data_IF_683363385381
#
_entry.id   IF_683363385381
#
_cell.length_a   1.000
_cell.length_b   1.000
_cell.length_c   1.000
_cell.angle_alpha   90.00
_cell.angle_beta   90.00
_cell.angle_gamma   90.00
#
_symmetry.space_group_name_H-M   'P 1'
#
loop_
_entity.id
_entity.type
_entity.pdbx_description
1 polymer ?
#
# COMPACT_ATOMS: atom_id res chain seq x y z
N UNK A 1 -75.85 22.58 -38.35
CA UNK A 1 -75.08 21.55 -38.92
C UNK A 1 -73.75 22.09 -38.44
N UNK A 2 -73.16 22.13 -37.51
CA UNK A 2 -71.81 21.57 -37.11
C UNK A 2 -71.16 21.28 -36.22
N UNK A 3 -70.22 20.45 -37.46
CA UNK A 3 -69.30 18.98 -37.10
C UNK A 3 -67.93 19.70 -36.28
N UNK A 4 -68.10 19.48 -34.52
CA UNK A 4 -67.00 19.27 -34.03
C UNK A 4 -65.89 18.14 -34.08
N UNK A 5 -65.00 18.11 -35.03
CA UNK A 5 -63.61 17.64 -35.37
C UNK A 5 -62.57 17.28 -33.44
N UNK A 6 -63.15 16.40 -33.25
CA UNK A 6 -62.17 15.44 -31.51
C UNK A 6 -60.60 15.40 -32.42
N UNK A 7 -59.67 16.03 -31.91
CA UNK A 7 -58.49 15.69 -32.11
C UNK A 7 -57.73 15.09 -31.35
N UNK A 8 -57.16 14.00 -31.07
CA UNK A 8 -56.77 13.26 -30.08
C UNK A 8 -55.40 13.02 -29.67
N UNK A 9 -54.45 13.86 -29.29
CA UNK A 9 -53.49 14.27 -28.92
C UNK A 9 -52.35 13.19 -28.08
N UNK A 10 -52.05 11.98 -29.12
CA UNK A 10 -50.83 10.82 -28.54
C UNK A 10 -49.53 11.54 -28.20
N UNK A 11 -49.92 11.52 -26.77
CA UNK A 11 -48.49 12.28 -25.77
C UNK A 11 -47.81 10.81 -25.87
N UNK A 12 -46.86 10.78 -26.71
CA UNK A 12 -45.68 9.80 -26.21
C UNK A 12 -44.83 10.25 -25.57
N UNK A 13 -45.03 9.43 -23.91
CA UNK A 13 -44.30 9.25 -23.00
C UNK A 13 -42.73 8.81 -22.81
N UNK A 14 -41.94 9.57 -23.61
CA UNK A 14 -40.42 9.01 -23.47
C UNK A 14 -40.05 8.95 -21.76
N UNK A 15 -40.28 7.74 -21.46
CA UNK A 15 -39.63 7.11 -20.40
C UNK A 15 -38.03 7.35 -20.41
N UNK A 16 -37.62 8.17 -19.51
CA UNK A 16 -36.40 8.59 -19.71
C UNK A 16 -35.52 6.90 -18.86
N UNK A 17 -35.09 6.32 -19.63
CA UNK A 17 -34.46 5.33 -18.95
C UNK A 17 -33.08 5.85 -18.60
N UNK A 18 -33.54 5.27 -17.39
CA UNK A 18 -32.66 5.56 -15.55
C UNK A 18 -31.51 4.07 -16.09
N UNK A 19 -30.78 3.95 -16.97
CA UNK A 19 -29.73 3.81 -17.07
C UNK A 19 -28.90 3.30 -15.67
N UNK A 20 -29.25 1.95 -15.14
CA UNK A 20 -28.71 1.47 -14.30
C UNK A 20 -27.09 1.64 -13.84
N UNK A 21 -26.54 2.47 -13.37
CA UNK A 21 -24.95 2.13 -13.43
C UNK A 21 -24.51 1.23 -12.80
N UNK A 22 -23.73 0.50 -13.13
CA UNK A 22 -22.46 -0.37 -12.31
C UNK A 22 -21.13 -0.46 -12.58
N UNK A 23 -20.55 -0.41 -11.39
CA UNK A 23 -19.54 -0.27 -12.03
C UNK A 23 -18.68 -0.67 -10.81
N UNK A 24 -17.13 -1.12 -10.81
CA UNK A 24 -16.50 -1.23 -9.76
C UNK A 24 -15.65 -0.70 -9.11
N UNK A 25 -16.23 -0.25 -8.02
CA UNK A 25 -15.92 1.05 -7.30
C UNK A 25 -14.62 1.17 -6.02
N UNK A 26 -14.13 0.13 -5.70
CA UNK A 26 -13.10 -0.44 -4.58
C UNK A 26 -12.24 -1.70 -5.43
N UNK A 27 -11.02 -1.28 -5.17
CA UNK A 27 -10.06 -2.20 -5.42
C UNK A 27 -9.29 -2.24 -3.94
N UNK A 28 -8.86 -3.62 -3.75
CA UNK A 28 -8.12 -3.91 -2.40
C UNK A 28 -6.47 -4.47 -2.71
N UNK A 29 -5.80 -4.62 -2.65
CA UNK A 29 -4.83 -5.53 -2.59
C UNK A 29 -4.13 -5.83 -0.73
N UNK A 30 -4.46 -6.86 -0.34
CA UNK A 30 -4.54 -7.35 0.93
C UNK A 30 -4.97 -6.27 1.64
N UNK A 31 -6.04 -6.05 1.31
CA UNK A 31 -7.07 -5.44 1.97
C UNK A 31 -7.09 -4.12 2.33
N UNK A 32 -6.29 -3.95 1.32
CA UNK A 32 -5.84 -1.65 1.64
C UNK A 32 -5.86 -1.33 0.27
N UNK A 33 -5.87 -0.36 0.06
CA UNK A 33 -5.61 0.16 -1.67
C UNK A 33 -4.41 0.92 -1.80
N UNK A 34 -4.19 0.80 -2.52
CA UNK A 34 -2.22 1.26 -3.08
C UNK A 34 -1.73 1.25 -2.23
N UNK A 35 -1.40 -0.10 -1.60
CA UNK A 35 -0.40 -0.54 -0.56
C UNK A 35 0.99 -0.43 -1.02
N UNK A 36 2.21 0.12 -0.36
CA UNK A 36 2.99 0.85 -0.51
C UNK A 36 4.37 -0.67 0.03
N UNK A 37 3.98 -1.51 0.74
CA UNK A 37 4.55 -2.72 1.34
C UNK A 37 4.34 -4.14 1.43
N UNK A 38 3.73 -4.23 -0.17
CA UNK A 38 3.25 -5.87 0.28
C UNK A 38 4.34 -6.87 0.48
N UNK A 39 4.23 -8.10 1.23
CA UNK A 39 5.44 -8.99 1.32
C UNK A 39 5.69 -9.85 0.33
N UNK A 40 6.36 -10.28 0.51
CA UNK A 40 6.97 -11.78 -0.30
C UNK A 40 5.98 -13.09 -0.24
N UNK A 41 4.80 -12.94 0.35
CA UNK A 41 3.42 -14.10 0.16
C UNK A 41 2.70 -13.33 -1.55
N UNK A 42 1.88 -14.51 -1.83
CA UNK A 42 1.44 -13.84 -2.84
C UNK A 42 0.11 -13.06 -2.91
N UNK A 43 -0.14 -11.52 -3.34
CA UNK A 43 -0.91 -10.75 -3.44
C UNK A 43 -2.17 -11.43 -3.18
N UNK A 44 -2.82 -10.45 -2.33
CA UNK A 44 -5.10 -10.88 -2.38
C UNK A 44 -5.62 -9.57 -2.74
N UNK A 45 -5.85 -9.88 -4.18
CA UNK A 45 -7.03 -8.83 -4.67
C UNK A 45 -8.47 -9.17 -4.67
N UNK A 46 -9.09 -7.87 -4.20
CA UNK A 46 -10.55 -7.87 -3.74
C UNK A 46 -11.07 -6.62 -4.64
N UNK A 47 -12.14 -6.62 -4.83
CA UNK A 47 -13.14 -5.63 -5.73
C UNK A 47 -14.79 -5.90 -5.23
N UNK A 48 -14.95 -4.76 -5.32
CA UNK A 48 -16.53 -4.07 -5.08
C UNK A 48 -17.30 -3.28 -6.28
N UNK A 49 -18.48 -3.98 -6.22
CA UNK A 49 -19.25 -3.31 -6.95
C UNK A 49 -20.03 -1.84 -6.25
N UNK A 50 -20.62 -1.12 -7.31
CA UNK A 50 -21.21 -0.14 -6.70
C UNK A 50 -22.61 -0.47 -8.00
N UNK A 51 -23.95 -1.04 -7.63
CA UNK A 51 -24.87 -1.33 -8.04
C UNK A 51 -25.95 -0.92 -7.51
N UNK A 52 -27.03 -0.30 -8.48
CA UNK A 52 -28.54 0.05 -7.83
C UNK A 52 -29.44 -1.12 -8.99
N UNK A 53 -28.56 -2.40 -9.25
CA UNK A 53 -29.64 -3.49 -9.89
C UNK A 53 -29.59 -4.27 -8.86
N UNK A 54 -30.70 -4.72 -8.52
CA UNK A 54 -31.41 -6.12 -7.59
C UNK A 54 -30.81 -7.41 -8.63
N UNK A 55 -30.20 -8.52 -7.59
CA UNK A 55 -30.12 -9.69 -8.70
C UNK A 55 -28.75 -9.58 -9.38
N UNK A 56 -28.12 -8.70 -8.88
CA UNK A 56 -26.81 -8.61 -9.66
C UNK A 56 -25.65 -9.55 -9.22
N UNK A 57 -25.05 -10.00 -10.13
CA UNK A 57 -24.47 -11.13 -9.64
C UNK A 57 -23.09 -11.11 -10.61
N UNK A 58 -21.68 -11.30 -10.36
CA UNK A 58 -20.74 -11.75 -10.89
C UNK A 58 -20.61 -13.30 -11.80
N UNK A 59 -20.48 -13.57 -12.65
CA UNK A 59 -20.12 -15.05 -13.00
C UNK A 59 -18.81 -15.37 -13.66
N UNK A 60 -18.05 -14.23 -13.94
CA UNK A 60 -16.57 -14.41 -14.46
C UNK A 60 -16.06 -13.39 -14.03
N UNK A 61 -14.35 -13.12 -13.95
CA UNK A 61 -13.41 -12.37 -13.97
C UNK A 61 -11.89 -12.47 -14.67
N UNK A 62 -11.86 -11.70 -15.17
CA UNK A 62 -10.08 -11.67 -15.41
C UNK A 62 -9.32 -10.37 -14.72
N UNK A 63 -8.54 -10.80 -13.78
CA UNK A 63 -7.38 -10.12 -13.25
C UNK A 63 -5.85 -9.97 -14.51
N UNK A 64 -5.54 -8.83 -14.74
CA UNK A 64 -4.32 -8.31 -15.11
C UNK A 64 -3.41 -7.81 -14.53
N UNK A 65 -2.18 -7.93 -14.53
CA UNK A 65 -0.99 -7.34 -13.33
C UNK A 65 0.34 -7.00 -14.48
N UNK A 66 0.86 -5.96 -14.30
CA UNK A 66 2.03 -5.53 -15.22
C UNK A 66 2.78 -4.93 -14.39
N UNK A 67 4.15 -4.33 -14.32
CA UNK A 67 5.19 -3.53 -13.53
C UNK A 67 5.41 -2.70 -14.31
N UNK A 68 4.49 -1.98 -15.41
CA UNK A 68 4.66 -0.59 -15.75
C UNK A 68 3.39 -0.40 -16.30
N UNK A 69 2.92 1.00 -15.97
CA UNK A 69 1.55 1.93 -15.63
C UNK A 69 1.51 2.25 -17.52
N UNK A 70 2.24 2.22 -17.94
CA UNK A 70 1.90 2.19 -19.39
C UNK A 70 1.43 0.85 -20.46
N UNK A 71 2.43 -0.06 -19.61
CA UNK A 71 2.07 -1.47 -20.33
C UNK A 71 0.80 -1.66 -19.91
N UNK A 72 -0.07 -1.72 -18.32
CA UNK A 72 -1.41 -2.27 -18.75
C UNK A 72 -2.38 -1.24 -18.53
N UNK A 73 -2.26 -0.15 -19.29
CA UNK A 73 -3.47 0.71 -19.85
C UNK A 73 -3.34 0.52 -21.06
N UNK A 74 -2.07 -0.10 -21.91
CA UNK A 74 -2.68 -0.61 -22.95
C UNK A 74 -3.13 -1.97 -23.13
N UNK A 75 -3.41 -2.50 -21.67
CA UNK A 75 -3.89 -3.68 -21.91
C UNK A 75 -3.14 -5.12 -22.08
N UNK A 76 -1.51 -5.04 -21.51
CA UNK A 76 -0.51 -5.71 -21.48
C UNK A 76 -0.66 -6.50 -20.29
N UNK A 77 -0.04 -7.58 -20.31
CA UNK A 77 -0.42 -7.93 -18.80
C UNK A 77 1.39 -8.65 -18.87
N UNK A 78 2.17 -7.81 -18.52
CA UNK A 78 3.44 -9.07 -18.52
C UNK A 78 3.87 -9.43 -17.23
N UNK A 79 3.31 -9.62 -16.10
CA UNK A 79 3.44 -9.90 -14.85
C UNK A 79 2.89 -11.14 -14.64
N UNK A 80 1.26 -10.57 -15.09
CA UNK A 80 0.31 -11.90 -14.94
C UNK A 80 -1.18 -11.50 -16.15
N UNK A 81 -1.57 -12.74 -16.38
CA UNK A 81 -3.11 -12.73 -17.12
C UNK A 81 -3.86 -13.73 -16.05
N UNK A 82 -4.84 -13.45 -15.21
CA UNK A 82 -5.21 -14.69 -15.26
C UNK A 82 -6.58 -15.78 -16.42
N UNK A 83 -6.37 -14.88 -17.16
CA UNK A 83 -7.70 -15.58 -18.33
C UNK A 83 -8.91 -15.17 -17.60
N UNK A 84 -9.90 -15.48 -18.39
CA UNK A 84 -11.29 -15.50 -18.00
C UNK A 84 -11.79 -16.87 -16.85
N UNK A 85 -12.18 -16.35 -15.05
CA UNK A 85 -12.05 -17.21 -14.67
C UNK A 85 -13.89 -17.22 -14.42
N UNK A 86 -14.40 -18.39 -14.77
CA UNK A 86 -15.66 -18.58 -14.18
C UNK A 86 -15.75 -18.94 -12.87
N UNK A 87 -16.12 -17.64 -11.74
CA UNK A 87 -16.72 -17.34 -10.75
C UNK A 87 -17.60 -16.49 -10.38
N UNK A 88 -17.90 -16.82 -9.11
CA UNK A 88 -18.64 -15.10 -8.72
C UNK A 88 -17.60 -14.53 -7.60
N UNK A 89 -16.50 -15.36 -7.31
CA UNK A 89 -15.50 -14.65 -6.06
C UNK A 89 -15.30 -13.33 -6.64
N UNK A 90 -14.83 -12.58 -5.44
CA UNK A 90 -14.97 -11.19 -5.69
C UNK A 90 -13.57 -10.70 -4.55
N UNK A 91 -13.55 -11.43 -3.41
CA UNK A 91 -12.96 -11.25 -2.74
C UNK A 91 -11.86 -11.99 -2.28
N UNK A 92 -10.21 -11.56 -2.01
CA UNK A 92 -9.15 -12.49 -1.51
C UNK A 92 -8.40 -13.63 -3.10
N UNK A 93 -8.90 -12.72 -4.14
CA UNK A 93 -8.37 -13.40 -4.93
C UNK A 93 -7.11 -13.60 -5.07
N UNK A 94 -5.91 -14.85 -5.19
CA UNK A 94 -4.82 -15.19 -4.98
C UNK A 94 -4.03 -14.49 -6.58
N UNK A 95 -3.44 -13.75 -5.96
CA UNK A 95 -1.79 -14.17 -7.28
C UNK A 95 -1.20 -15.07 -7.39
N UNK A 96 -0.88 -15.44 -8.97
CA UNK A 96 -0.53 -16.54 -9.43
C UNK A 96 0.49 -16.36 -10.62
N UNK A 97 1.10 -15.28 -10.63
CA UNK A 97 1.45 -14.87 -11.60
C UNK A 97 3.06 -15.29 -11.59
N UNK A 98 4.43 -14.69 -12.34
CA UNK A 98 5.93 -15.27 -11.76
C UNK A 98 5.95 -14.64 -10.47
N UNK A 99 7.31 -15.06 -9.78
CA UNK A 99 7.56 -14.38 -8.87
C UNK A 99 7.33 -12.38 -8.82
N UNK A 100 7.27 -11.63 -8.02
CA UNK A 100 7.40 -10.17 -7.34
C UNK A 100 8.94 -10.04 -7.52
N UNK A 101 9.37 -8.83 -7.50
CA UNK A 101 10.70 -8.47 -7.24
C UNK A 101 10.52 -7.47 -6.00
N UNK A 102 11.44 -7.66 -4.71
CA UNK A 102 11.10 -6.50 -3.72
C UNK A 102 11.79 -4.85 -4.51
N UNK A 103 10.49 -4.19 -3.77
CA UNK A 103 10.73 -3.11 -3.48
C UNK A 103 10.12 -2.43 -5.04
N UNK A 104 9.34 -2.84 -5.66
CA UNK A 104 8.64 -2.90 -7.15
C UNK A 104 7.12 -2.72 -6.70
N UNK A 105 6.90 -1.29 -7.72
CA UNK A 105 5.41 -1.29 -7.76
C UNK A 105 4.93 -1.67 -8.73
N UNK A 106 3.67 -2.63 -9.02
CA UNK A 106 3.17 -3.49 -10.20
C UNK A 106 1.78 -2.25 -9.71
N UNK A 107 1.25 -2.74 -11.35
CA UNK A 107 -0.39 -2.26 -11.88
C UNK A 107 -1.12 -3.31 -11.97
N UNK A 108 -2.76 -2.81 -11.82
CA UNK A 108 -3.08 -4.01 -11.96
C UNK A 108 -4.53 -3.87 -12.08
N UNK A 109 -5.72 -4.33 -12.68
CA UNK A 109 -6.91 -4.54 -13.15
C UNK A 109 -7.80 -5.21 -13.23
N UNK A 110 -9.48 -5.24 -13.13
CA UNK A 110 -10.28 -6.38 -12.74
C UNK A 110 -11.13 -6.06 -14.22
N UNK A 111 -11.48 -7.40 -14.88
CA UNK A 111 -12.58 -7.34 -15.83
C UNK A 111 -13.50 -8.28 -15.39
N UNK A 112 -14.66 -7.78 -15.03
CA UNK A 112 -15.47 -8.89 -14.44
C UNK A 112 -16.81 -8.68 -15.75
N UNK A 113 -17.67 -10.20 -15.35
CA UNK A 113 -18.80 -10.05 -15.94
C UNK A 113 -20.01 -10.63 -15.24
N UNK A 114 -20.91 -10.06 -15.46
CA UNK A 114 -22.35 -10.30 -14.87
C UNK A 114 -23.02 -11.65 -14.70
N UNK A 115 -24.18 -12.05 -14.44
CA UNK A 115 -25.13 -12.70 -14.94
C UNK A 115 -25.85 -12.72 -16.16
N UNK A 116 -25.73 -11.60 -16.55
CA UNK A 116 -26.10 -11.59 -17.84
C UNK A 116 -25.03 -11.19 -19.12
N UNK A 117 -24.12 -11.48 -19.09
CA UNK A 117 -23.09 -11.35 -19.61
C UNK A 117 -22.68 -10.25 -20.05
N UNK A 118 -22.87 -8.56 -19.01
CA UNK A 118 -22.56 -7.75 -18.92
C UNK A 118 -21.08 -7.34 -18.77
N UNK A 119 -19.99 -6.80 -19.74
CA UNK A 119 -18.79 -6.38 -19.39
C UNK A 119 -18.22 -5.12 -18.47
N UNK A 120 -17.95 -5.76 -17.22
CA UNK A 120 -17.48 -4.50 -16.07
C UNK A 120 -16.25 -4.27 -16.07
N UNK A 121 -15.66 -3.23 -16.46
CA UNK A 121 -13.82 -2.91 -16.19
C UNK A 121 -14.11 -1.97 -15.31
N UNK A 122 -12.91 -2.01 -14.29
CA UNK A 122 -12.33 -1.51 -13.17
C UNK A 122 -11.69 -0.34 -13.69
N UNK A 123 -10.92 1.18 -12.96
CA UNK A 123 -9.91 1.10 -12.93
C UNK A 123 -8.51 0.76 -13.14
N UNK A 124 -7.35 1.08 -12.95
CA UNK A 124 -5.70 0.42 -12.48
C UNK A 124 -5.36 0.99 -11.42
N UNK A 125 -5.47 0.43 -10.70
CA UNK A 125 -4.86 0.68 -8.97
C UNK A 125 -3.36 -0.41 -9.52
N UNK A 126 -2.85 -0.02 -8.10
CA UNK A 126 -1.44 -0.35 -7.95
C UNK A 126 -0.97 -1.26 -6.77
N UNK A 127 0.12 -1.61 -6.33
CA UNK A 127 0.31 -1.66 -5.15
C UNK A 127 2.03 -2.28 -5.44
N UNK A 128 2.87 -2.06 -4.23
CA UNK A 128 4.67 -2.00 -4.38
C UNK A 128 4.84 -2.82 -3.03
N UNK A 129 5.60 -3.49 -3.37
CA UNK A 129 6.31 -4.60 -2.90
C UNK A 129 7.07 -4.02 -1.70
N UNK A 130 7.42 -5.03 -0.31
CA UNK A 130 8.14 -5.08 0.28
C UNK A 130 9.84 -4.87 -0.11
N UNK A 131 10.48 -4.67 0.78
CA UNK A 131 11.96 -5.48 0.59
C UNK A 131 12.14 -6.81 1.06
N UNK A 132 12.31 -7.62 0.51
CA UNK A 132 11.68 -9.46 1.14
C UNK A 132 13.27 -9.98 2.01
N UNK A 133 14.59 -9.67 1.49
CA UNK A 133 15.46 -10.13 2.15
C UNK A 133 16.37 -9.25 2.37
N UNK A 134 17.39 -9.35 3.50
CA UNK A 134 18.76 -8.58 3.62
C UNK A 134 19.38 -7.72 2.51
N UNK A 135 19.58 -8.61 1.39
CA UNK A 135 20.23 -8.23 0.03
C UNK A 135 19.62 -7.03 -0.68
N UNK A 136 18.23 -6.87 -0.43
CA UNK A 136 17.06 -5.92 -0.93
C UNK A 136 17.46 -4.48 -0.27
N UNK A 137 18.10 -4.11 0.59
CA UNK A 137 18.70 -3.40 1.53
C UNK A 137 19.78 -2.60 1.07
N UNK A 138 20.76 -2.88 0.58
CA UNK A 138 21.75 -2.56 -0.46
C UNK A 138 22.85 -2.81 0.90
N UNK A 139 23.40 -1.17 1.00
CA UNK A 139 24.47 -1.29 2.04
C UNK A 139 24.31 -0.84 3.01
N UNK A 140 22.63 -0.80 2.97
CA UNK A 140 22.55 -0.23 4.76
C UNK A 140 22.99 -0.99 5.96
N UNK A 141 23.44 -0.36 6.46
CA UNK A 141 23.52 -0.69 7.86
C UNK A 141 22.92 -0.19 8.97
N UNK A 142 22.96 -1.17 10.09
CA UNK A 142 22.63 -0.67 11.53
C UNK A 142 23.49 0.68 12.02
N UNK A 143 22.96 1.86 12.47
CA UNK A 143 24.31 2.98 12.57
C UNK A 143 23.65 3.38 14.35
N UNK A 144 24.31 3.53 15.54
CA UNK A 144 24.16 3.82 16.91
C UNK A 144 24.80 5.16 17.68
N UNK A 145 24.57 5.80 18.68
CA UNK A 145 25.42 6.46 18.85
C UNK A 145 26.44 5.93 19.88
N UNK A 146 25.90 4.74 20.60
CA UNK A 146 27.45 3.96 21.08
C UNK A 146 26.90 2.77 20.97
N UNK A 147 27.97 1.78 20.72
CA UNK A 147 27.79 0.06 20.90
C UNK A 147 27.63 -0.19 22.47
N UNK A 148 26.59 -0.51 22.65
CA UNK A 148 26.08 -1.23 23.78
C UNK A 148 26.83 -2.47 24.00
N UNK A 149 27.40 -2.82 25.06
CA UNK A 149 27.73 -4.18 25.24
C UNK A 149 26.43 -5.44 25.53
N UNK A 150 26.55 -6.25 25.08
CA UNK A 150 25.20 -7.01 25.23
C UNK A 150 25.11 -7.26 26.74
N UNK A 151 25.54 -7.17 27.92
CA UNK A 151 25.57 -7.08 28.97
C UNK A 151 24.33 -6.56 29.88
N UNK A 152 24.74 -4.55 29.13
CA UNK A 152 23.27 -4.11 29.13
C UNK A 152 22.47 -3.91 28.08
N UNK A 153 21.95 -5.09 27.17
CA UNK A 153 20.92 -4.96 26.21
C UNK A 153 19.89 -5.69 27.04
N UNK A 154 18.69 -4.82 27.09
CA UNK A 154 17.36 -5.25 27.69
C UNK A 154 16.33 -5.47 26.80
N UNK A 155 15.92 -7.07 26.56
CA UNK A 155 15.34 -7.69 25.58
C UNK A 155 14.38 -9.00 26.33
N UNK A 156 13.27 -8.50 26.69
CA UNK A 156 12.29 -7.73 26.54
C UNK A 156 12.81 -6.60 26.69
N UNK A 157 12.07 -5.51 26.68
CA UNK A 157 12.41 -3.80 27.02
C UNK A 157 11.69 -3.88 28.88
N UNK A 158 11.87 -2.72 29.20
CA UNK A 158 11.93 -2.48 31.23
C UNK A 158 10.22 -2.44 31.46
N UNK A 159 9.50 -2.20 30.67
CA UNK A 159 7.82 -2.40 30.33
C UNK A 159 7.79 -3.78 30.90
N UNK A 160 8.64 -4.66 30.42
CA UNK A 160 7.75 -5.69 30.66
C UNK A 160 7.47 -6.21 32.18
N UNK A 161 6.56 -7.53 32.81
CA UNK A 161 6.38 -7.44 33.97
C UNK A 161 7.38 -7.62 35.12
N UNK A 162 8.58 -8.12 34.40
CA UNK A 162 9.49 -8.55 35.19
C UNK A 162 10.73 -7.74 35.16
N UNK A 163 10.61 -6.53 34.83
CA UNK A 163 11.50 -5.11 34.71
C UNK A 163 12.58 -5.26 36.73
N UNK A 164 11.71 -5.82 37.29
CA UNK A 164 12.06 -5.57 38.65
C UNK A 164 13.50 -6.63 38.95
N UNK A 165 13.68 -7.87 37.95
CA UNK A 165 14.58 -8.66 38.01
C UNK A 165 16.05 -8.28 37.10
N UNK A 166 16.17 -6.97 37.00
CA UNK A 166 17.25 -6.42 35.68
C UNK A 166 18.39 -6.18 36.29
N UNK A 167 18.64 -6.62 37.77
CA UNK A 167 19.96 -6.20 38.70
C UNK A 167 20.49 -4.80 38.18
N UNK A 168 21.75 -4.63 37.44
CA UNK A 168 22.63 -3.53 36.75
C UNK A 168 21.93 -3.17 35.53
N UNK A 169 21.44 -3.94 35.33
CA UNK A 169 21.02 -3.78 33.52
C UNK A 169 19.89 -2.64 33.70
N UNK A 170 19.92 -1.81 32.52
CA UNK A 170 19.34 -0.45 32.60
C UNK A 170 19.62 0.89 33.76
N UNK A 171 20.76 0.70 34.34
CA UNK A 171 20.88 1.40 35.50
C UNK A 171 21.24 3.08 34.37
N UNK A 172 22.31 3.00 33.26
CA UNK A 172 22.36 4.22 32.67
C UNK A 172 21.47 4.35 31.61
N UNK A 173 20.50 5.41 31.23
CA UNK A 173 20.07 5.97 30.54
C UNK A 173 20.51 6.10 29.11
N UNK A 174 20.16 5.33 28.09
CA UNK A 174 20.76 5.76 26.94
C UNK A 174 20.22 6.98 26.28
N UNK A 175 21.70 7.99 25.79
CA UNK A 175 21.24 8.95 24.90
C UNK A 175 20.50 8.81 23.69
N UNK A 176 19.61 9.52 23.51
CA UNK A 176 18.39 9.71 22.56
C UNK A 176 19.10 10.17 21.33
N UNK A 177 19.88 9.91 20.04
CA UNK A 177 20.85 10.38 19.43
C UNK A 177 19.60 11.20 18.30
N UNK A 178 20.53 12.04 17.34
CA UNK A 178 19.66 12.54 16.14
C UNK A 178 20.91 12.06 15.15
N UNK A 179 20.54 11.60 14.51
CA UNK A 179 21.07 11.13 12.81
C UNK A 179 21.01 12.09 11.73
N UNK A 180 22.05 12.12 11.15
CA UNK A 180 21.97 13.59 10.10
C UNK A 180 22.64 12.95 8.80
N UNK A 181 22.17 13.13 8.28
CA UNK A 181 23.12 12.97 6.54
C UNK A 181 23.07 14.15 5.50
N UNK A 182 23.39 14.45 4.73
CA UNK A 182 23.31 14.98 3.60
C UNK A 182 24.00 14.40 2.38
N UNK A 183 22.78 14.70 1.33
CA UNK A 183 23.36 13.86 -0.31
C UNK A 183 22.60 14.76 -1.34
N UNK A 184 23.45 14.95 -2.41
CA UNK A 184 22.84 15.74 -3.60
C UNK A 184 22.82 14.89 -4.70
N UNK A 185 22.14 14.98 -5.10
CA UNK A 185 21.02 14.56 -6.95
C UNK A 185 21.08 15.18 -7.70
N UNK A 186 21.48 14.48 -9.35
CA UNK A 186 22.32 15.15 -10.23
C UNK A 186 21.42 15.39 -11.31
N UNK A 187 19.76 14.63 -11.47
CA UNK A 187 19.16 14.46 -12.33
C UNK A 187 17.82 14.64 -11.56
N UNK A 188 16.88 15.52 -12.25
CA UNK A 188 15.61 15.42 -11.71
C UNK A 188 14.76 14.09 -10.87
N UNK A 189 13.94 14.53 -10.09
CA UNK A 189 13.39 12.93 -9.49
C UNK A 189 12.24 13.17 -10.03
N UNK A 190 11.98 11.67 -10.41
CA UNK A 190 10.55 11.47 -10.77
C UNK A 190 9.33 10.91 -9.12
N UNK A 191 10.45 10.12 -8.90
CA UNK A 191 9.78 9.59 -7.58
C UNK A 191 11.13 9.12 -6.20
N UNK A 192 10.73 9.02 -5.57
CA UNK A 192 11.77 8.62 -3.93
C UNK A 192 10.59 7.90 -3.07
N UNK A 193 11.37 6.91 -2.95
CA UNK A 193 10.65 6.27 -1.48
C UNK A 193 11.71 5.88 -0.51
N UNK A 194 11.65 6.12 0.79
CA UNK A 194 12.59 5.73 2.19
C UNK A 194 11.40 4.40 2.81
N UNK A 195 12.74 3.60 2.62
CA UNK A 195 12.86 2.44 3.70
C UNK A 195 13.11 2.42 4.82
N UNK A 196 12.64 2.68 5.99
CA UNK A 196 13.35 3.21 7.30
C UNK A 196 12.71 2.32 8.29
N UNK A 197 13.61 1.65 9.50
CA UNK A 197 13.27 1.60 10.43
C UNK A 197 14.49 1.81 11.68
N UNK A 198 13.31 1.63 13.10
CA UNK A 198 14.61 1.80 14.10
C UNK A 198 14.44 1.09 15.35
N UNK A 199 15.33 0.64 15.87
CA UNK A 199 15.01 -0.11 17.53
C UNK A 199 14.77 0.72 18.00
N UNK A 200 13.45 1.14 18.75
CA UNK A 200 13.18 2.01 19.94
C UNK A 200 11.89 2.40 18.44
N UNK A 201 11.50 3.96 18.86
CA UNK A 201 10.75 5.03 18.38
C UNK A 201 11.44 6.04 17.56
N UNK A 202 11.42 6.46 16.61
CA UNK A 202 11.83 7.49 16.00
C UNK A 202 10.92 8.26 14.86
N UNK A 203 11.07 9.33 14.74
CA UNK A 203 10.91 10.58 13.50
C UNK A 203 11.81 10.48 12.42
N UNK A 204 11.12 10.55 11.32
CA UNK A 204 11.76 10.79 9.65
C UNK A 204 11.66 11.59 9.04
N UNK A 205 12.62 12.68 8.63
CA UNK A 205 12.69 14.11 8.64
C UNK A 205 13.53 14.36 6.97
N UNK A 206 13.26 15.00 6.24
CA UNK A 206 13.47 15.50 4.98
C UNK A 206 13.63 16.90 4.78
N UNK A 207 14.55 17.54 4.65
CA UNK A 207 14.39 19.33 4.15
C UNK A 207 14.04 19.90 5.28
N UNK A 208 13.79 19.61 6.14
CA UNK A 208 13.14 20.10 8.04
C UNK A 208 11.37 19.67 7.88
N UNK A 209 10.63 18.94 6.95
CA UNK A 209 9.58 18.22 6.83
C UNK A 209 9.40 16.65 7.43
N UNK A 210 8.90 16.36 8.14
CA UNK A 210 8.54 15.18 8.56
C UNK A 210 8.04 14.40 7.42
N UNK A 211 8.54 13.07 7.22
CA UNK A 211 8.09 11.75 6.64
C UNK A 211 7.03 11.18 7.00
N UNK A 212 6.08 11.14 6.19
CA UNK A 212 4.77 10.20 6.61
C UNK A 212 4.25 11.09 7.63
N UNK A 213 2.91 10.28 8.54
CA UNK A 213 1.83 11.15 9.61
C UNK A 213 2.20 9.68 10.48
N UNK A 214 2.94 8.77 10.21
CA UNK A 214 3.07 7.93 11.88
C UNK A 214 3.38 8.71 12.96
N UNK A 215 2.88 7.91 14.40
CA UNK A 215 3.38 7.81 15.82
C UNK A 215 4.05 7.14 16.17
N UNK A 216 4.75 6.99 16.90
CA UNK A 216 5.73 6.04 17.35
C UNK A 216 6.44 4.62 16.07
N UNK A 217 6.56 5.09 14.95
CA UNK A 217 7.15 4.00 14.22
C UNK A 217 8.55 3.57 14.66
N UNK A 218 8.61 2.29 14.57
CA UNK A 218 8.00 1.42 13.03
C UNK A 218 7.34 0.55 14.01
N UNK A 219 6.36 0.56 15.12
CA UNK A 219 5.37 -0.72 15.65
C UNK A 219 6.85 -1.12 16.77
N UNK A 220 6.03 -1.59 17.98
CA UNK A 220 6.61 -2.21 18.74
C UNK A 220 7.00 -3.87 18.68
N UNK A 221 7.45 -4.71 18.55
CA UNK A 221 7.61 -6.45 18.27
C UNK A 221 8.73 -6.56 18.96
N UNK A 222 9.13 -8.37 19.38
CA UNK A 222 9.96 -8.83 19.71
C UNK A 222 11.15 -8.39 18.92
N UNK A 223 11.94 -7.48 18.79
CA UNK A 223 12.95 -7.13 18.19
C UNK A 223 14.25 -7.97 18.08
N UNK A 224 14.44 -8.64 18.83
CA UNK A 224 15.29 -10.57 18.67
C UNK A 224 14.94 -11.27 18.11
N UNK A 225 13.23 -11.28 17.17
CA UNK A 225 13.00 -11.81 16.58
C UNK A 225 12.50 -11.16 15.15
N UNK A 226 12.07 -10.14 15.16
CA UNK A 226 11.46 -9.86 14.01
C UNK A 226 11.68 -7.64 14.46
N UNK A 227 11.81 -7.00 13.40
CA UNK A 227 12.12 -5.65 13.28
C UNK A 227 10.63 -5.13 12.32
N UNK A 228 9.82 -4.06 12.23
CA UNK A 228 9.32 -4.06 11.02
C UNK A 228 9.70 -2.89 10.55
N UNK A 229 9.81 -2.17 9.33
CA UNK A 229 9.92 -0.77 8.67
C UNK A 229 9.25 -0.27 7.94
N UNK A 230 9.04 0.82 7.57
CA UNK A 230 8.08 1.78 7.27
C UNK A 230 8.44 2.24 5.62
N UNK A 231 7.53 2.13 4.89
CA UNK A 231 7.93 2.77 3.47
C UNK A 231 7.00 3.65 3.25
N UNK A 232 7.98 4.89 3.16
CA UNK A 232 7.30 6.25 2.89
C UNK A 232 7.78 7.02 1.36
N UNK A 233 6.60 7.26 0.80
CA UNK A 233 6.71 8.48 -0.52
C UNK A 233 7.60 9.65 0.32
N UNK A 234 8.57 10.08 -0.33
CA UNK A 234 9.80 10.99 -0.09
C UNK A 234 9.40 11.84 -1.50
N UNK A 235 8.55 11.80 -2.31
CA UNK A 235 9.08 12.70 -3.52
C UNK A 235 9.38 13.43 -3.53
N UNK A 236 8.19 14.67 -3.14
CA UNK A 236 8.27 15.88 -2.77
C UNK A 236 8.48 16.36 -1.68
N UNK A 237 9.91 15.94 -0.90
CA UNK A 237 10.62 16.22 -0.11
C UNK A 237 11.97 16.31 -0.40
N UNK A 238 12.55 15.69 -1.26
CA UNK A 238 13.34 15.34 -1.93
C UNK A 238 13.76 17.21 -2.85
N UNK A 239 15.02 17.53 -2.89
CA UNK A 239 15.70 18.62 -3.77
C UNK A 239 17.07 18.40 -4.16
N UNK A 240 17.34 19.46 -4.98
CA UNK A 240 18.88 19.26 -5.59
C UNK A 240 19.91 18.69 -4.22
N UNK A 241 19.96 18.73 -2.95
CA UNK A 241 20.54 19.23 -1.86
C UNK A 241 19.53 19.28 -1.23
N UNK A 242 19.59 17.50 -0.56
CA UNK A 242 18.70 16.93 0.79
C UNK A 242 18.93 16.34 1.60
N UNK A 243 18.70 17.15 2.91
CA UNK A 243 19.16 17.02 4.18
C UNK A 243 18.22 16.09 4.95
N UNK A 244 18.51 15.19 5.19
CA UNK A 244 17.81 13.79 5.79
C UNK A 244 18.33 14.03 7.84
N UNK A 245 17.52 13.66 8.28
CA UNK A 245 17.16 13.64 10.32
C UNK A 245 16.60 12.08 10.29
N UNK A 246 17.57 12.13 11.27
CA UNK A 246 16.39 10.65 11.99
C UNK A 246 16.42 11.01 13.38
N UNK A 247 15.43 11.48 13.95
CA UNK A 247 15.17 12.10 15.75
C UNK A 247 14.82 10.37 16.36
N UNK A 248 15.36 9.78 17.59
CA UNK A 248 14.50 8.92 18.00
C UNK A 248 13.84 9.81 19.32
N UNK A 249 12.80 9.35 19.71
CA UNK A 249 11.84 9.74 20.86
C UNK A 249 12.20 8.53 22.15
N UNK A 250 11.98 9.58 23.49
CA UNK A 250 11.74 8.96 24.45
C UNK A 250 10.26 8.26 23.96
N UNK A 251 10.03 7.28 24.52
CA UNK A 251 8.99 6.51 25.19
C UNK A 251 8.25 7.74 25.98
N UNK A 252 7.10 7.90 25.76
CA UNK A 252 5.70 8.62 26.54
C UNK A 252 5.60 8.01 27.82
N UNK A 253 6.29 8.87 28.71
CA UNK A 253 6.05 8.48 30.21
C UNK A 253 5.29 9.43 30.24
#
# INVERSE_FOLDING_TARGET
MSRLLLVIFFTVFFSALNSQTTEIANLLCNNSRHPSNIDNNPPRFSWQFNTSRKGFMQSAFRLIVSDTYPSIKDGRANTWNSGKITSDQSINVAYRGRNLLAGNTYYWSVTAWDNLGKIHKSYIDSFTTALFDKKDWSNAQWIGYEELPDSMRVVPGVHAPHAKQLGNKAIKRAIVPLFRKEFRTKKPISKATAYVTGLGQYEFMLNGQKAGNSFLAPAWTFYDKRVQYNVLDVTSLLSVVTRVWMRFSRDIS
#
